data_IF_892178681590
#
_entry.id   IF_892178681590
#
_cell.length_a   1.000
_cell.length_b   1.000
_cell.length_c   1.000
_cell.angle_alpha   90.00
_cell.angle_beta   90.00
_cell.angle_gamma   90.00
#
_symmetry.space_group_name_H-M   'P 1'
#
loop_
_entity.id
_entity.type
_entity.pdbx_description
1 polymer ?
#
# COMPACT_ATOMS: atom_id res chain seq x y z
N UNK A 1 20.84 11.75 -48.56
CA UNK A 1 20.05 10.47 -48.03
C UNK A 1 20.63 9.81 -46.70
N UNK A 2 20.75 10.60 -45.32
CA UNK A 2 21.79 10.24 -44.06
C UNK A 2 20.49 8.99 -43.32
N UNK A 3 21.04 7.77 -42.77
CA UNK A 3 20.66 7.09 -41.98
C UNK A 3 20.05 7.74 -40.71
N UNK A 4 18.94 7.18 -40.33
CA UNK A 4 18.58 7.45 -38.93
C UNK A 4 19.08 6.27 -37.74
N UNK A 5 20.08 6.57 -37.25
CA UNK A 5 20.48 6.20 -36.38
C UNK A 5 19.62 5.54 -35.03
N UNK A 6 18.92 4.53 -35.13
CA UNK A 6 18.06 4.42 -34.27
C UNK A 6 19.12 4.56 -32.47
N UNK A 7 18.46 5.12 -31.51
CA UNK A 7 19.48 4.39 -30.51
C UNK A 7 19.24 3.69 -30.36
N UNK A 8 19.92 2.61 -30.22
CA UNK A 8 20.04 1.42 -29.36
C UNK A 8 19.47 1.48 -27.49
N UNK A 9 18.96 1.06 -27.48
CA UNK A 9 18.20 0.95 -25.99
C UNK A 9 18.99 0.77 -24.87
N UNK A 10 20.09 0.87 -24.14
CA UNK A 10 20.70 0.27 -23.28
C UNK A 10 19.94 0.10 -22.29
N UNK A 11 20.34 -1.51 -21.90
CA UNK A 11 19.58 -2.49 -21.10
C UNK A 11 19.36 -1.39 -19.64
N UNK A 12 18.55 -1.05 -18.73
CA UNK A 12 18.42 -0.66 -17.64
C UNK A 12 19.68 -1.02 -16.44
N UNK A 13 20.35 -0.16 -15.42
CA UNK A 13 21.17 -0.96 -14.80
C UNK A 13 20.29 -1.47 -14.07
N UNK A 14 21.06 -1.85 -12.71
CA UNK A 14 20.57 -2.33 -11.16
C UNK A 14 19.28 -0.87 -10.70
N UNK A 15 20.00 0.33 -10.50
CA UNK A 15 19.94 1.36 -10.04
C UNK A 15 18.78 1.80 -10.55
N UNK A 16 18.63 1.42 -12.26
CA UNK A 16 17.06 2.18 -13.36
C UNK A 16 15.96 1.37 -12.67
N UNK A 17 16.36 -0.24 -12.43
CA UNK A 17 15.03 -0.98 -11.88
C UNK A 17 14.78 -0.43 -10.76
N UNK A 18 15.72 -0.18 -9.57
CA UNK A 18 15.25 -0.04 -8.31
C UNK A 18 14.54 1.28 -8.26
N UNK A 19 15.28 2.86 -9.12
CA UNK A 19 14.04 3.96 -9.06
C UNK A 19 13.44 3.74 -9.82
N UNK A 20 13.35 3.10 -10.90
CA UNK A 20 11.57 2.95 -12.12
C UNK A 20 10.67 1.76 -11.35
N UNK A 21 11.15 1.02 -10.18
CA UNK A 21 9.96 0.34 -9.09
C UNK A 21 9.24 1.34 -8.19
N UNK A 22 10.55 2.12 -7.55
CA UNK A 22 9.71 2.96 -6.50
C UNK A 22 9.04 4.03 -6.88
N UNK A 23 9.23 4.80 -8.42
CA UNK A 23 8.64 5.82 -8.85
C UNK A 23 7.39 5.15 -9.46
N UNK A 24 7.57 4.28 -10.39
CA UNK A 24 6.43 3.13 -10.55
C UNK A 24 5.41 2.89 -9.59
N UNK A 25 5.64 2.48 -8.28
CA UNK A 25 4.44 2.49 -7.48
C UNK A 25 3.94 3.63 -6.88
N UNK A 26 4.82 5.03 -6.64
CA UNK A 26 4.07 6.10 -6.67
C UNK A 26 3.34 6.81 -7.48
N UNK A 27 3.62 6.70 -9.10
CA UNK A 27 3.14 6.70 -9.83
C UNK A 27 1.63 6.44 -10.28
N UNK A 28 2.02 4.75 -10.28
CA UNK A 28 0.73 3.79 -10.24
C UNK A 28 -0.23 3.96 -9.03
N UNK A 29 0.02 4.49 -7.99
CA UNK A 29 -1.10 4.53 -6.86
C UNK A 29 -1.65 6.06 -6.89
N UNK A 30 -1.19 6.91 -7.46
CA UNK A 30 -1.42 8.91 -8.00
C UNK A 30 -2.52 8.34 -9.22
N UNK A 31 -2.19 7.70 -10.63
CA UNK A 31 -3.11 7.01 -11.56
C UNK A 31 -4.07 6.68 -11.35
N UNK A 32 -3.86 5.38 -10.29
CA UNK A 32 -5.35 4.55 -9.64
C UNK A 32 -6.14 5.50 -8.57
N UNK A 33 -5.99 6.49 -8.18
CA UNK A 33 -6.59 7.29 -6.95
C UNK A 33 -7.86 7.53 -7.62
N UNK A 34 -8.14 8.30 -8.52
CA UNK A 34 -9.52 8.59 -9.40
C UNK A 34 -10.24 7.30 -9.37
N UNK A 35 -10.03 6.25 -10.07
CA UNK A 35 -10.95 5.17 -10.26
C UNK A 35 -10.81 4.03 -8.90
N UNK A 36 -10.07 4.42 -7.86
CA UNK A 36 -10.03 3.55 -6.71
C UNK A 36 -11.28 2.98 -6.30
N UNK A 37 -11.08 1.75 -5.89
CA UNK A 37 -12.30 0.72 -5.29
C UNK A 37 -13.59 1.00 -5.81
N UNK A 38 -13.86 1.05 -7.34
CA UNK A 38 -14.52 0.71 -8.01
C UNK A 38 -14.59 -0.14 -8.74
N UNK A 39 -15.58 -1.33 -7.93
CA UNK A 39 -15.49 -2.65 -8.48
C UNK A 39 -16.75 -3.00 -9.65
N UNK A 40 -17.24 -2.02 -10.12
CA UNK A 40 -18.70 -2.51 -10.78
C UNK A 40 -18.06 -2.19 -12.46
N UNK A 41 -17.39 -3.14 -12.80
CA UNK A 41 -17.30 -2.89 -14.51
C UNK A 41 -17.98 -1.64 -15.10
N UNK A 42 -19.28 -1.41 -15.01
CA UNK A 42 -20.32 -1.23 -16.13
C UNK A 42 -20.22 0.17 -15.30
N UNK A 43 -19.69 0.40 -14.17
CA UNK A 43 -19.58 1.76 -14.04
C UNK A 43 -18.51 2.50 -13.82
N UNK A 44 -17.39 1.57 -14.13
CA UNK A 44 -16.10 2.15 -14.24
C UNK A 44 -15.94 2.25 -15.38
N UNK A 45 -16.65 1.44 -16.79
CA UNK A 45 -16.73 2.35 -18.27
C UNK A 45 -17.45 3.29 -18.61
N UNK A 46 -18.57 3.63 -17.99
CA UNK A 46 -19.30 4.64 -17.52
C UNK A 46 -18.46 5.87 -17.44
N UNK A 47 -17.50 5.53 -16.48
CA UNK A 47 -17.29 6.79 -15.99
C UNK A 47 -16.20 7.07 -16.15
N UNK A 48 -15.22 6.01 -16.39
CA UNK A 48 -13.77 5.98 -17.62
C UNK A 48 -13.86 5.40 -18.82
N UNK A 49 -14.42 5.74 -20.13
CA UNK A 49 -14.73 4.89 -20.94
C UNK A 49 -13.29 4.92 -21.81
N UNK A 50 -12.91 3.81 -22.27
CA UNK A 50 -11.64 2.80 -22.41
C UNK A 50 -10.96 3.34 -21.34
N UNK A 51 -10.78 3.35 -19.90
CA UNK A 51 -10.54 3.20 -19.21
C UNK A 51 -9.51 4.58 -18.20
N UNK A 52 -9.15 4.97 -16.88
CA UNK A 52 -8.04 5.71 -17.04
C UNK A 52 -7.39 6.51 -18.16
N UNK A 53 -7.08 7.47 -18.23
CA UNK A 53 -6.12 8.06 -19.26
C UNK A 53 -5.02 9.43 -18.57
N UNK A 54 -5.26 9.35 -17.22
CA UNK A 54 -4.13 10.49 -16.57
C UNK A 54 -4.58 10.18 -15.10
N UNK A 55 -3.94 11.58 -14.41
CA UNK A 55 -4.29 11.37 -12.73
C UNK A 55 -5.90 11.52 -12.89
N UNK A 56 -6.85 10.87 -12.62
CA UNK A 56 -8.16 11.40 -12.67
C UNK A 56 -8.62 12.17 -11.20
N UNK A 57 -9.26 13.00 -10.92
CA UNK A 57 -9.85 13.05 -9.76
C UNK A 57 -10.85 12.61 -9.11
N UNK A 58 -11.14 11.88 -8.07
CA UNK A 58 -11.84 11.19 -7.35
C UNK A 58 -12.96 11.77 -7.57
N UNK A 59 -13.97 10.79 -7.46
CA UNK A 59 -15.54 11.36 -7.48
C UNK A 59 -16.00 11.83 -7.04
N UNK A 60 -16.77 13.02 -6.42
CA UNK A 60 -17.59 13.59 -5.74
C UNK A 60 -18.44 12.47 -4.81
N UNK A 61 -18.38 12.34 -3.88
CA UNK A 61 -19.07 11.56 -3.14
C UNK A 61 -18.33 10.06 -2.60
N UNK A 62 -17.26 9.89 -3.14
CA UNK A 62 -16.56 8.21 -3.32
C UNK A 62 -15.95 8.53 -2.56
N UNK A 63 -15.25 7.09 -2.41
CA UNK A 63 -13.99 7.03 -1.98
C UNK A 63 -12.93 8.33 -2.38
N UNK A 64 -11.86 8.64 -1.26
CA UNK A 64 -11.02 9.98 -1.23
C UNK A 64 -11.67 10.50 -1.61
N UNK A 65 -12.81 11.55 -2.12
CA UNK A 65 -13.56 12.46 -2.02
C UNK A 65 -12.63 13.88 -1.26
N UNK A 66 -12.37 14.86 -2.33
CA UNK A 66 -11.23 15.81 -1.47
C UNK A 66 -9.94 15.68 -1.57
N UNK A 67 -9.68 14.42 -2.51
CA UNK A 67 -7.98 14.54 -3.12
C UNK A 67 -8.01 14.75 -4.22
N UNK A 68 -7.03 15.40 -4.55
CA UNK A 68 -6.84 16.19 -6.09
C UNK A 68 -5.60 14.65 -6.60
N UNK A 69 -5.87 14.89 -8.41
CA UNK A 69 -4.87 14.53 -10.01
C UNK A 69 -3.85 14.70 -9.08
N UNK A 70 -3.06 13.20 -8.70
CA UNK A 70 -1.92 12.84 -8.52
C UNK A 70 -1.32 12.44 -6.89
N UNK A 71 -2.44 13.25 -6.14
CA UNK A 71 -2.30 13.00 -4.58
C UNK A 71 -2.13 11.43 -4.68
N UNK A 72 -1.92 10.78 -3.34
CA UNK A 72 -1.90 9.59 -3.32
C UNK A 72 -2.76 8.98 -2.28
N UNK A 73 -3.12 7.51 -2.37
CA UNK A 73 -3.61 7.08 -1.60
C UNK A 73 -3.09 7.06 -0.47
N UNK A 74 -4.11 6.07 0.40
CA UNK A 74 -3.36 5.76 2.05
C UNK A 74 -2.27 4.45 1.64
N UNK A 75 -2.68 3.33 0.19
CA UNK A 75 -1.55 2.83 0.02
C UNK A 75 -0.05 3.72 -0.18
N UNK A 76 -0.15 4.53 -0.88
CA UNK A 76 1.03 5.79 -1.42
C UNK A 76 1.71 6.26 -0.19
N UNK A 77 0.52 6.90 0.60
CA UNK A 77 1.13 6.97 2.16
C UNK A 77 2.01 6.14 3.02
N UNK A 78 1.46 5.06 2.86
CA UNK A 78 2.25 4.13 3.51
C UNK A 78 3.55 3.85 2.59
N UNK A 79 3.20 3.60 1.70
CA UNK A 79 5.32 3.03 0.71
C UNK A 79 6.06 4.55 1.58
N UNK A 80 5.79 5.67 1.35
CA UNK A 80 6.39 6.70 1.24
C UNK A 80 6.83 7.07 3.54
N UNK A 81 5.66 6.34 3.91
CA UNK A 81 6.42 6.43 5.30
C UNK A 81 7.54 5.78 5.76
N UNK A 82 7.18 3.70 5.13
CA UNK A 82 8.17 3.03 5.28
C UNK A 82 9.26 3.15 4.84
N UNK A 83 9.63 3.86 3.51
CA UNK A 83 10.80 4.18 2.81
C UNK A 83 11.14 5.66 4.21
N UNK A 84 10.77 6.54 4.40
CA UNK A 84 11.45 7.51 5.67
C UNK A 84 11.49 6.42 7.18
N UNK A 85 10.84 5.45 7.44
CA UNK A 85 11.42 4.77 8.41
C UNK A 85 12.83 3.96 7.72
N UNK A 86 12.88 3.84 6.81
CA UNK A 86 14.24 2.50 6.14
C UNK A 86 15.39 3.98 6.22
N UNK A 87 15.05 4.64 5.81
CA UNK A 87 16.32 6.23 5.77
C UNK A 87 16.75 6.22 6.83
N UNK A 88 15.70 6.68 8.01
CA UNK A 88 15.85 6.86 9.58
C UNK A 88 16.57 6.02 10.41
N UNK A 89 16.06 5.17 9.88
CA UNK A 89 16.54 3.18 10.80
C UNK A 89 17.90 2.30 10.14
N UNK A 90 17.80 2.37 8.62
CA UNK A 90 18.75 2.53 8.59
C UNK A 90 18.99 0.42 8.24
N UNK A 91 17.64 0.12 8.54
CA UNK A 91 16.78 -1.57 7.96
C UNK A 91 15.17 -0.81 8.25
N UNK A 92 14.37 -2.14 8.37
CA UNK A 92 13.23 -2.38 8.16
C UNK A 92 13.27 -2.72 9.89
N UNK A 93 12.41 -1.41 10.83
CA UNK A 93 12.24 -1.26 12.17
C UNK A 93 10.38 -0.95 12.01
N UNK A 94 9.73 -2.19 12.46
CA UNK A 94 7.74 -2.02 12.14
C UNK A 94 7.66 -1.56 13.59
N UNK A 95 8.10 -1.43 14.77
CA UNK A 95 7.40 -0.45 15.31
C UNK A 95 8.18 0.94 14.81
N UNK A 96 9.28 1.59 14.22
CA UNK A 96 9.22 2.98 13.98
C UNK A 96 8.04 3.11 12.73
N UNK A 97 8.03 2.34 11.60
CA UNK A 97 6.93 2.39 10.49
C UNK A 97 5.55 2.04 10.74
N UNK A 98 4.89 1.25 12.03
CA UNK A 98 3.69 1.30 12.12
C UNK A 98 3.23 2.33 13.07
N UNK A 99 4.33 3.07 14.17
CA UNK A 99 3.94 4.00 14.99
C UNK A 99 3.42 5.27 13.66
N UNK A 100 4.68 5.61 13.42
CA UNK A 100 4.25 6.64 12.06
C UNK A 100 3.03 6.42 11.15
N UNK A 101 2.54 4.93 11.07
CA UNK A 101 0.88 4.95 9.95
C UNK A 101 0.02 4.91 10.85
N UNK A 102 0.13 4.77 11.94
CA UNK A 102 -1.38 5.14 13.35
C UNK A 102 -0.87 6.75 13.25
N UNK A 103 0.00 7.28 13.82
CA UNK A 103 0.08 8.64 13.65
C UNK A 103 -0.40 9.43 12.63
N UNK A 104 -0.08 9.30 11.70
CA UNK A 104 -0.29 9.78 9.74
C UNK A 104 -2.30 9.52 9.98
N UNK A 105 -2.44 8.39 10.27
CA UNK A 105 -4.22 7.92 9.75
C UNK A 105 -4.78 8.67 11.08
N UNK A 106 -4.58 8.89 12.49
CA UNK A 106 -5.33 9.42 13.54
C UNK A 106 -4.71 10.98 13.37
N UNK A 107 -4.28 11.49 12.63
CA UNK A 107 -4.31 12.79 12.46
C UNK A 107 -4.99 13.47 12.12
N UNK A 108 -6.04 15.01 12.35
CA UNK A 108 -6.35 15.69 12.50
C UNK A 108 -6.54 16.45 10.98
N UNK A 109 -7.38 15.82 10.55
CA UNK A 109 -7.06 16.55 8.88
C UNK A 109 -6.93 15.34 7.74
N UNK A 110 -6.18 13.92 8.47
CA UNK A 110 -6.48 12.86 7.23
C UNK A 110 -7.65 12.58 7.12
N UNK A 111 -7.91 13.20 5.05
CA UNK A 111 -9.28 12.46 4.56
C UNK A 111 -9.02 11.63 4.05
N UNK A 112 -8.65 10.47 4.75
CA UNK A 112 -8.99 8.88 3.83
C UNK A 112 -9.78 7.98 3.83
N UNK A 113 -10.40 7.31 3.51
CA UNK A 113 -11.80 6.47 3.83
C UNK A 113 -11.44 5.63 5.24
N UNK A 114 -10.03 4.87 5.09
CA UNK A 114 -8.77 4.26 5.96
C UNK A 114 -9.47 4.63 7.41
N UNK A 115 -9.26 6.08 7.68
CA UNK A 115 -9.24 6.28 8.99
C UNK A 115 -11.08 6.20 9.40
N UNK A 116 -11.83 6.17 8.29
CA UNK A 116 -12.85 6.24 9.06
C UNK A 116 -13.57 4.64 9.56
N UNK A 117 -12.84 3.63 8.27
CA UNK A 117 -13.24 2.08 8.65
C UNK A 117 -13.08 1.71 9.34
N UNK A 118 -11.86 2.03 10.08
CA UNK A 118 -11.55 1.93 11.68
C UNK A 118 -10.70 0.03 11.71
N UNK A 119 -10.72 -0.57 9.88
CA UNK A 119 -9.92 -2.03 9.74
C UNK A 119 -8.38 -1.83 10.03
N UNK A 120 -7.81 -0.67 10.10
CA UNK A 120 -6.95 -1.19 10.29
C UNK A 120 -5.87 -0.96 11.46
N UNK A 121 -6.74 -0.93 12.62
CA UNK A 121 -6.70 -1.09 13.94
C UNK A 121 -5.84 -2.55 14.11
N UNK A 122 -7.01 -3.56 13.50
CA UNK A 122 -6.87 -4.91 13.21
C UNK A 122 -5.09 -5.29 12.74
N UNK A 123 -4.94 -4.76 11.51
CA UNK A 123 -3.42 -4.56 11.09
C UNK A 123 -2.16 -3.96 11.77
N UNK A 124 -2.35 -3.08 12.37
CA UNK A 124 -0.98 -2.44 13.05
C UNK A 124 -0.99 -2.43 14.65
N UNK A 125 -2.15 -3.04 15.22
CA UNK A 125 -1.87 -3.25 16.47
C UNK A 125 -1.24 -4.73 16.43
N UNK A 126 -1.81 -5.60 15.47
CA UNK A 126 -1.39 -7.01 15.68
C UNK A 126 0.32 -7.17 14.87
N UNK A 127 0.45 -6.00 14.04
CA UNK A 127 1.98 -6.06 13.44
C UNK A 127 3.10 -5.92 14.74
N UNK A 128 2.31 -4.62 15.22
CA UNK A 128 3.12 -4.33 16.09
C UNK A 128 3.33 -5.31 17.51
N UNK A 129 2.43 -5.77 18.45
CA UNK A 129 2.16 -6.51 19.00
C UNK A 129 3.28 -8.23 18.99
N UNK A 130 2.81 -8.39 17.34
CA UNK A 130 3.51 -9.79 16.91
C UNK A 130 5.46 -9.19 16.81
N UNK A 131 5.89 -8.33 16.98
CA UNK A 131 6.95 -8.27 16.98
C UNK A 131 7.54 -7.83 18.35
N UNK A 132 6.55 -7.56 19.13
CA UNK A 132 6.95 -7.77 20.68
C UNK A 132 6.60 -9.37 21.14
N UNK A 133 6.34 -10.42 21.00
CA UNK A 133 5.68 -11.69 21.05
C UNK A 133 5.33 -12.70 19.95
N UNK A 134 6.50 -12.75 19.24
CA UNK A 134 6.68 -13.91 18.18
C UNK A 134 5.73 -15.22 17.97
N UNK A 135 5.69 -15.59 18.91
CA UNK A 135 5.14 -17.25 19.10
C UNK A 135 3.28 -17.01 18.85
N UNK A 136 2.70 -15.88 19.12
CA UNK A 136 1.34 -16.03 18.87
C UNK A 136 0.82 -16.26 17.48
N UNK A 137 1.91 -16.74 16.71
CA UNK A 137 1.34 -16.54 15.25
C UNK A 137 1.06 -18.01 14.91
N UNK A 138 -0.53 -18.70 15.69
CA UNK A 138 -1.51 -19.58 14.83
C UNK A 138 -2.84 -19.49 15.28
N UNK A 139 -3.55 -19.55 13.62
CA UNK A 139 -5.15 -18.80 14.00
C UNK A 139 -5.37 -17.48 14.50
N UNK A 140 -6.24 -16.56 13.71
CA UNK A 140 -7.06 -16.40 13.70
C UNK A 140 -8.02 -15.82 12.26
N UNK A 141 -7.99 -16.47 11.60
CA UNK A 141 -9.22 -16.21 10.22
C UNK A 141 -10.98 -16.88 10.75
N UNK A 142 -11.57 -15.54 10.74
CA UNK A 142 -12.97 -15.93 10.23
C UNK A 142 -13.44 -16.06 12.23
N UNK A 143 -14.01 -15.58 12.59
CA UNK A 143 -15.26 -15.72 13.97
C UNK A 143 -15.55 -17.17 14.20
N UNK A 144 -15.39 -18.10 14.30
CA UNK A 144 -16.79 -19.06 14.72
C UNK A 144 -16.30 -19.22 16.52
N UNK A 145 -17.86 -19.54 16.77
CA UNK A 145 -17.43 -19.47 18.72
C UNK A 145 -17.46 -20.86 18.21
N UNK A 146 -15.90 -21.78 19.47
CA UNK A 146 -15.95 -22.65 20.26
C UNK A 146 -14.60 -22.73 20.33
N UNK A 147 -14.02 -23.36 21.96
CA UNK A 147 -12.87 -23.19 22.36
C UNK A 147 -12.55 -25.14 21.98
N UNK A 148 -11.21 -25.27 21.26
CA UNK A 148 -10.65 -26.82 21.32
C UNK A 148 -9.18 -26.39 21.36
N UNK A 149 -8.60 -27.96 21.83
CA UNK A 149 -7.18 -27.63 23.18
C UNK A 149 -6.36 -27.75 22.06
N UNK A 150 -4.92 -27.39 23.05
CA UNK A 150 -3.87 -27.16 21.81
C UNK A 150 -2.85 -28.77 21.43
N UNK A 151 -2.22 -28.11 20.42
CA UNK A 151 -1.09 -29.09 20.48
C UNK A 151 -0.11 -28.43 19.24
N UNK A 152 1.01 -28.48 19.84
CA UNK A 152 2.64 -27.97 19.06
C UNK A 152 3.11 -28.31 18.36
N UNK A 153 3.08 -27.84 16.94
CA UNK A 153 3.70 -28.12 15.68
C UNK A 153 5.25 -27.25 15.70
N UNK A 154 5.97 -28.10 15.50
CA UNK A 154 7.63 -27.37 14.93
C UNK A 154 8.28 -27.22 14.03
N UNK A 155 8.12 -26.63 13.51
CA UNK A 155 8.93 -26.62 12.01
C UNK A 155 10.46 -26.38 12.03
N UNK A 156 11.24 -27.16 11.10
CA UNK A 156 12.72 -27.30 11.24
C UNK A 156 13.22 -26.55 9.96
N UNK A 157 14.04 -26.00 9.92
CA UNK A 157 14.45 -25.87 8.65
C UNK A 157 15.79 -26.29 8.07
N UNK A 158 16.06 -27.23 6.60
CA UNK A 158 17.18 -27.58 6.36
C UNK A 158 18.94 -26.11 6.69
N UNK A 159 19.49 -27.18 6.93
CA UNK A 159 20.86 -26.08 7.09
C UNK A 159 21.46 -26.31 5.37
#
# INVERSE_FOLDING_TARGET
MGERHCPTTQKPSVADRISGAVWGQFVGDAFCLGSHWIYDLAELEQRFPGGPQGFEEPVAGHYHAGKRPGDLTHYGDGALLLLRSLRERSRFDASDFGSRFVSLIESPGYSDPISRQGYWKYWVLDSVDTVEKPWQIIAYGCPRKSPMVGSSFSVRFPS
#
